data_IF_109919236153
#
_entry.id   IF_109919236153
#
_cell.length_a   1.000
_cell.length_b   1.000
_cell.length_c   1.000
_cell.angle_alpha   90.00
_cell.angle_beta   90.00
_cell.angle_gamma   90.00
#
_symmetry.space_group_name_H-M   'P 1'
#
loop_
_entity.id
_entity.type
_entity.pdbx_description
1 polymer ?
#
# COMPACT_ATOMS: atom_id res chain seq x y z
N UNK A 1 -5.04 -32.04 -28.97
CA UNK A 1 -5.48 -30.57 -28.22
C UNK A 1 -5.06 -31.00 -26.98
N UNK A 2 -4.67 -31.86 -25.99
CA UNK A 2 -4.44 -32.30 -24.53
C UNK A 2 -2.88 -31.33 -24.50
N UNK A 3 -2.09 -32.01 -25.59
CA UNK A 3 -0.92 -31.94 -25.40
C UNK A 3 -0.23 -30.26 -25.75
N UNK A 4 -1.11 -29.92 -26.68
CA UNK A 4 -0.90 -28.25 -26.71
C UNK A 4 -1.56 -27.55 -25.94
N UNK A 5 -2.65 -27.52 -24.50
CA UNK A 5 -3.16 -27.06 -23.47
C UNK A 5 -1.28 -27.58 -22.43
N UNK A 6 -1.55 -28.26 -22.40
CA UNK A 6 -0.44 -28.57 -21.39
C UNK A 6 0.53 -27.70 -21.87
N UNK A 7 1.61 -27.70 -22.84
CA UNK A 7 2.66 -27.00 -23.10
C UNK A 7 2.52 -25.58 -23.26
N UNK A 8 0.81 -24.76 -23.07
CA UNK A 8 0.75 -23.25 -23.53
C UNK A 8 0.92 -23.24 -21.51
N UNK A 9 0.28 -24.31 -20.70
CA UNK A 9 -0.04 -23.87 -19.62
C UNK A 9 1.75 -24.05 -19.03
N UNK A 10 2.60 -25.12 -19.70
CA UNK A 10 3.83 -24.87 -18.92
C UNK A 10 5.04 -23.83 -19.55
N UNK A 11 4.61 -23.45 -20.58
CA UNK A 11 5.01 -22.18 -21.33
C UNK A 11 4.99 -20.58 -20.48
N UNK A 12 3.21 -21.10 -19.82
CA UNK A 12 2.63 -19.79 -18.90
C UNK A 12 3.86 -19.85 -17.41
N UNK A 13 4.26 -20.93 -16.86
CA UNK A 13 5.06 -21.21 -15.81
C UNK A 13 6.30 -21.04 -15.87
N UNK A 14 6.77 -20.69 -17.06
CA UNK A 14 8.26 -20.19 -16.89
C UNK A 14 8.65 -18.67 -17.13
N UNK A 15 7.70 -18.05 -16.67
CA UNK A 15 7.96 -16.34 -16.63
C UNK A 15 8.35 -15.60 -14.74
N UNK A 16 8.51 -16.89 -14.53
CA UNK A 16 9.02 -16.21 -12.85
C UNK A 16 10.18 -15.62 -13.07
N UNK A 17 10.19 -14.58 -13.36
CA UNK A 17 11.58 -13.18 -13.54
C UNK A 17 11.40 -12.53 -11.89
N UNK A 18 12.39 -12.62 -11.32
CA UNK A 18 11.89 -11.61 -10.07
C UNK A 18 12.37 -10.25 -10.47
N UNK A 19 11.23 -9.60 -10.20
CA UNK A 19 11.23 -7.93 -10.95
C UNK A 19 11.08 -7.79 -9.62
N UNK A 20 11.40 -6.51 -9.20
CA UNK A 20 11.56 -5.63 -7.68
C UNK A 20 9.83 -5.12 -7.50
N UNK A 21 9.48 -4.92 -6.43
CA UNK A 21 8.35 -4.99 -6.16
C UNK A 21 8.15 -3.69 -4.94
N UNK A 22 6.95 -2.49 -5.57
CA UNK A 22 7.02 -1.22 -4.55
C UNK A 22 6.61 -2.20 -3.31
N UNK A 23 7.29 -1.14 -2.03
CA UNK A 23 6.75 -1.36 -0.93
C UNK A 23 5.21 -1.84 -0.30
N UNK A 24 5.52 -2.74 0.27
CA UNK A 24 3.98 -3.45 0.49
C UNK A 24 3.90 -3.43 1.96
N UNK A 25 2.26 -3.19 2.04
CA UNK A 25 1.94 -3.02 3.80
C UNK A 25 0.98 -4.03 3.96
N UNK A 26 1.54 -4.77 5.66
CA UNK A 26 0.89 -5.46 5.80
C UNK A 26 -0.84 -4.95 6.16
N UNK A 27 -1.07 -3.82 7.03
CA UNK A 27 -2.12 -3.05 6.98
C UNK A 27 -2.73 -2.53 6.10
N UNK A 28 -2.43 -2.86 4.76
CA UNK A 28 -3.10 -2.39 3.95
C UNK A 28 -4.61 -1.15 3.88
N UNK A 29 -5.52 -2.38 4.29
CA UNK A 29 -6.88 -1.26 4.57
C UNK A 29 -6.90 0.23 5.78
N UNK A 30 -5.49 0.00 6.06
CA UNK A 30 -5.49 1.43 6.88
C UNK A 30 -5.14 2.12 6.23
N UNK A 31 -4.26 2.33 5.16
CA UNK A 31 -3.16 3.25 4.37
C UNK A 31 -3.69 2.78 3.43
N UNK A 32 -5.11 2.97 2.66
CA UNK A 32 -5.93 2.95 1.57
C UNK A 32 -5.72 4.13 0.41
N UNK A 33 -5.30 5.17 1.40
CA UNK A 33 -5.01 6.49 0.53
C UNK A 33 -3.55 6.52 -0.16
N UNK A 34 -2.44 5.75 0.20
CA UNK A 34 -1.43 5.55 -0.48
C UNK A 34 -2.02 4.55 -1.65
N UNK A 35 -2.42 3.61 -1.38
CA UNK A 35 -3.10 2.89 -2.97
C UNK A 35 -3.69 3.37 -3.87
N UNK A 36 -5.01 4.01 -3.04
CA UNK A 36 -6.18 4.03 -4.33
C UNK A 36 -6.06 5.90 -3.78
N UNK A 37 -5.62 6.74 -4.88
CA UNK A 37 -6.03 8.62 -4.61
C UNK A 37 -7.38 8.37 -4.97
N UNK A 38 -8.51 8.46 -5.00
CA UNK A 38 -10.44 8.06 -4.76
C UNK A 38 -10.03 7.73 -3.68
N UNK A 39 -9.72 7.37 -2.50
CA UNK A 39 -9.85 7.30 -1.11
C UNK A 39 -9.73 8.73 -0.30
N UNK A 40 -9.23 9.57 -0.98
CA UNK A 40 -8.76 10.74 -0.13
C UNK A 40 -10.53 11.53 0.21
N UNK A 41 -10.92 12.19 1.68
CA UNK A 41 -11.32 12.32 2.04
C UNK A 41 -12.99 12.00 2.52
N UNK A 42 -12.99 10.46 2.07
CA UNK A 42 -13.54 9.32 2.42
C UNK A 42 -13.82 8.93 3.48
N UNK A 43 -13.16 9.16 4.38
CA UNK A 43 -13.41 8.83 5.90
C UNK A 43 -14.63 10.30 6.62
N UNK A 44 -14.65 11.30 5.65
CA UNK A 44 -15.73 12.42 6.45
C UNK A 44 -14.88 12.60 7.51
N UNK A 45 -14.20 12.83 7.85
CA UNK A 45 -12.81 13.82 8.79
C UNK A 45 -11.53 14.11 8.30
N UNK A 46 -10.61 14.67 8.84
CA UNK A 46 -9.26 15.02 8.85
C UNK A 46 -8.61 13.53 9.26
N UNK A 47 -7.85 13.08 8.48
CA UNK A 47 -7.23 11.90 8.78
C UNK A 47 -5.89 12.18 8.82
N UNK A 48 -5.23 11.40 10.04
CA UNK A 48 -3.48 11.58 9.84
C UNK A 48 -2.93 10.01 10.03
N UNK A 49 -2.00 10.17 9.85
CA UNK A 49 -1.68 8.26 9.60
C UNK A 49 -0.45 8.86 9.18
N UNK A 50 0.17 7.75 10.35
CA UNK A 50 1.98 7.41 10.69
C UNK A 50 1.43 5.74 10.41
N UNK A 51 2.79 5.38 9.61
CA UNK A 51 3.33 3.58 9.41
C UNK A 51 4.70 3.33 9.69
N UNK A 52 5.28 2.63 10.02
CA UNK A 52 6.70 2.39 10.59
C UNK A 52 6.37 1.02 10.31
N UNK A 53 7.41 0.50 8.96
CA UNK A 53 7.59 -1.05 8.98
C UNK A 53 8.67 -1.51 8.70
N UNK A 54 9.48 -2.61 9.94
CA UNK A 54 10.88 -3.32 9.39
C UNK A 54 10.44 -4.11 8.48
N UNK A 55 11.07 -4.51 7.81
CA UNK A 55 10.64 -6.26 7.31
C UNK A 55 12.46 -6.57 7.34
N UNK A 56 11.70 -8.41 7.45
CA UNK A 56 12.79 -9.19 7.54
C UNK A 56 13.42 -8.87 8.41
N UNK A 57 13.60 -8.65 10.15
CA UNK A 57 14.38 -8.50 11.07
C UNK A 57 15.57 -9.63 11.13
N UNK A 58 16.95 -9.30 11.57
CA UNK A 58 17.60 -9.79 11.38
C UNK A 58 18.78 -10.26 9.76
N UNK A 59 18.08 -9.46 8.69
CA UNK A 59 18.96 -8.90 7.91
C UNK A 59 19.04 -7.70 7.34
N UNK A 60 20.83 -7.84 7.02
CA UNK A 60 21.48 -6.29 6.94
C UNK A 60 21.15 -6.21 5.50
N UNK A 61 20.06 -4.76 5.66
CA UNK A 61 20.03 -3.95 4.43
C UNK A 61 18.69 -4.08 4.36
N UNK A 62 17.46 -4.74 5.17
CA UNK A 62 16.44 -5.16 4.76
C UNK A 62 15.51 -4.04 4.82
N UNK A 63 14.10 -4.07 3.93
CA UNK A 63 13.66 -2.94 3.54
C UNK A 63 13.29 -2.18 5.00
N UNK A 64 13.30 -0.93 5.45
CA UNK A 64 12.82 -0.20 6.45
C UNK A 64 11.68 0.96 5.60
N UNK A 65 10.22 1.05 5.97
CA UNK A 65 9.57 2.27 4.98
C UNK A 65 8.83 3.01 5.98
N UNK A 66 8.84 4.21 6.33
CA UNK A 66 7.98 5.12 6.83
C UNK A 66 7.04 5.70 6.10
N UNK A 67 5.87 5.61 6.96
CA UNK A 67 5.02 6.68 5.78
C UNK A 67 4.11 7.87 6.78
N UNK A 68 4.05 9.28 6.38
CA UNK A 68 3.13 10.19 7.03
C UNK A 68 2.04 10.47 5.82
N UNK A 69 1.23 10.68 6.51
CA UNK A 69 -0.12 10.89 5.21
C UNK A 69 -1.29 11.87 6.06
N UNK A 70 -2.03 12.74 5.65
CA UNK A 70 -2.77 13.69 5.98
C UNK A 70 -3.92 13.75 4.84
N UNK A 71 -5.05 13.46 4.63
CA UNK A 71 -6.46 13.37 3.83
C UNK A 71 -7.60 14.01 4.53
N UNK A 72 -8.19 14.83 4.19
CA UNK A 72 -9.60 15.48 4.64
C UNK A 72 -10.63 15.71 3.53
N UNK A 73 -11.84 15.63 3.83
CA UNK A 73 -12.80 15.73 2.94
C UNK A 73 -12.66 17.67 2.85
N UNK A 74 -13.20 18.41 1.96
CA UNK A 74 -13.27 19.53 1.90
C UNK A 74 -14.78 20.10 2.04
N UNK A 75 -14.91 20.52 3.24
CA UNK A 75 -16.45 20.83 3.59
C UNK A 75 -16.74 21.85 2.76
N UNK A 76 -18.66 21.55 2.58
CA UNK A 76 -19.25 21.94 1.58
C UNK A 76 -19.16 21.57 0.05
N UNK A 77 -18.28 20.23 0.18
CA UNK A 77 -17.94 20.25 -1.65
C UNK A 77 -18.07 18.32 -1.40
N UNK A 78 -18.00 17.96 -2.93
CA UNK A 78 -17.64 16.73 -3.26
C UNK A 78 -15.78 16.56 -3.16
N UNK A 79 -15.35 17.41 -2.81
CA UNK A 79 -13.80 16.93 -2.96
C UNK A 79 -13.14 16.51 -1.70
N UNK A 80 -11.69 15.91 -1.85
CA UNK A 80 -11.31 15.39 -1.20
C UNK A 80 -9.91 15.85 -1.35
N UNK A 81 -8.66 15.75 -0.60
CA UNK A 81 -7.73 15.93 -0.45
C UNK A 81 -6.73 14.88 0.40
N UNK A 82 -6.02 14.60 -0.39
CA UNK A 82 -4.83 13.85 0.34
C UNK A 82 -3.28 14.66 -0.03
N UNK A 83 -2.45 14.35 1.14
CA UNK A 83 -0.87 14.68 1.59
C UNK A 83 -0.56 13.57 1.89
N UNK A 84 0.75 12.86 0.87
CA UNK A 84 1.21 11.30 1.79
C UNK A 84 2.79 11.74 1.17
N UNK A 85 3.68 11.58 2.41
CA UNK A 85 5.12 11.96 2.36
C UNK A 85 5.47 9.84 2.50
N UNK A 86 6.42 9.13 1.63
CA UNK A 86 6.43 7.95 1.99
C UNK A 86 8.55 7.68 1.95
N UNK A 87 8.99 7.38 2.91
CA UNK A 87 10.36 7.30 2.73
C UNK A 87 10.54 5.22 2.65
N UNK A 88 11.34 5.18 1.79
CA UNK A 88 11.55 3.42 1.51
C UNK A 88 13.39 3.54 1.52
N UNK A 89 13.84 2.84 2.60
CA UNK A 89 14.82 2.81 2.42
C UNK A 89 15.10 1.29 2.44
N UNK A 90 16.11 0.39 1.55
CA UNK A 90 16.29 -0.69 0.98
C UNK A 90 17.84 -0.78 0.96
N UNK A 91 18.52 -1.61 1.58
CA UNK A 91 20.02 -1.34 1.51
C UNK A 91 21.00 0.14 1.14
N UNK A 92 21.42 -0.08 0.10
CA UNK A 92 22.00 1.52 -0.15
C UNK A 92 21.22 2.50 -0.87
N UNK A 93 20.42 2.00 -0.79
CA UNK A 93 18.82 2.46 -1.98
C UNK A 93 18.08 3.66 -0.84
N UNK A 94 17.38 5.01 -1.07
CA UNK A 94 16.71 5.40 -0.39
C UNK A 94 15.44 6.47 -1.01
N UNK A 95 14.33 5.92 -1.35
CA UNK A 95 13.73 6.56 -1.98
C UNK A 95 12.58 7.67 -1.16
N UNK A 96 12.74 8.76 -1.64
CA UNK A 96 11.55 9.60 -0.89
C UNK A 96 10.39 9.92 -1.78
N UNK A 97 9.25 9.88 -1.44
CA UNK A 97 8.00 9.85 -2.69
C UNK A 97 7.11 11.08 -1.58
N UNK A 98 7.19 12.29 -2.59
CA UNK A 98 5.88 12.82 -1.58
C UNK A 98 4.87 13.15 -3.24
N UNK A 99 3.53 12.54 -2.33
CA UNK A 99 2.13 12.53 -3.09
C UNK A 99 1.18 13.50 -2.85
N UNK A 100 0.57 14.18 -4.01
CA UNK A 100 -0.87 14.56 -3.51
C UNK A 100 -1.83 14.08 -4.57
N UNK A 101 -3.20 13.56 -3.64
CA UNK A 101 -4.07 13.30 -3.92
C UNK A 101 -5.35 14.54 -4.02
N UNK A 102 -5.92 14.57 -5.38
CA UNK A 102 -7.51 15.62 -5.04
C UNK A 102 -8.30 14.06 -5.50
N UNK A 103 -9.34 13.88 -4.72
CA UNK A 103 -10.46 13.34 -4.83
C UNK A 103 -11.83 13.88 -5.36
N UNK A 104 -13.11 13.77 -5.97
CA UNK A 104 -14.11 14.13 -6.43
C UNK A 104 -14.99 12.97 -6.19
N UNK A 105 -15.80 12.81 -5.58
CA UNK A 105 -16.90 11.68 -4.98
C UNK A 105 -18.60 11.78 -5.25
N UNK A 106 -18.91 11.29 -6.06
CA UNK A 106 -20.20 11.35 -6.70
C UNK A 106 -21.16 10.90 -6.43
N UNK A 107 -22.65 10.78 -5.24
CA UNK A 107 -23.01 9.81 -4.66
C UNK A 107 -23.89 9.68 -5.39
N UNK A 108 -24.14 8.49 -5.56
CA UNK A 108 -24.86 7.48 -6.55
C UNK A 108 -26.16 6.94 -6.27
N UNK A 109 -25.90 6.51 -4.72
CA UNK A 109 -27.23 6.55 -4.03
C UNK A 109 -27.14 7.55 -2.80
N UNK A 110 -28.10 6.77 -2.08
CA UNK A 110 -28.62 7.52 -0.27
C UNK A 110 -27.35 6.47 0.16
N UNK A 111 -26.88 5.72 -0.09
CA UNK A 111 -26.02 4.85 1.20
C UNK A 111 -24.47 4.59 0.07
N UNK A 112 -24.33 4.28 -1.45
CA UNK A 112 -22.80 4.27 -2.14
C UNK A 112 -22.97 5.89 -2.75
N UNK A 113 -21.48 5.96 -2.41
CA UNK A 113 -20.83 6.71 -3.74
C UNK A 113 -19.43 6.16 -4.83
N UNK A 114 -19.75 7.02 -5.59
CA UNK A 114 -18.39 6.79 -6.33
C UNK A 114 -17.54 7.97 -6.72
N UNK A 115 -16.48 7.27 -6.06
CA UNK A 115 -15.22 8.53 -6.28
C UNK A 115 -14.52 8.42 -7.25
N UNK A 116 -13.46 9.49 -7.81
CA UNK A 116 -12.60 9.59 -8.91
C UNK A 116 -11.29 10.42 -8.19
N UNK A 117 -10.41 9.42 -8.15
CA UNK A 117 -9.19 10.29 -8.06
C UNK A 117 -7.77 10.67 -8.81
N UNK A 118 -7.01 11.46 -8.42
CA UNK A 118 -5.72 11.67 -9.20
C UNK A 118 -4.88 11.98 -7.97
N UNK A 119 -3.55 11.51 -8.56
CA UNK A 119 -2.34 11.49 -7.86
C UNK A 119 -1.29 12.26 -8.50
N UNK A 120 -0.44 13.49 -7.82
CA UNK A 120 0.64 13.74 -8.99
C UNK A 120 1.79 13.00 -7.83
N UNK A 121 2.86 12.61 -7.93
CA UNK A 121 3.39 12.49 -7.34
C UNK A 121 5.28 12.69 -7.46
N UNK A 122 5.95 13.08 -6.53
CA UNK A 122 7.66 13.59 -6.76
C UNK A 122 8.23 12.48 -6.04
N UNK A 123 8.77 11.73 -6.69
CA UNK A 123 9.96 10.69 -6.26
C UNK A 123 11.25 11.53 -6.20
N UNK A 124 11.95 11.22 -4.98
CA UNK A 124 13.40 11.76 -5.16
C UNK A 124 14.28 10.33 -4.87
N UNK A 125 14.93 9.70 -5.44
CA UNK A 125 15.93 8.81 -5.24
C UNK A 125 17.04 9.21 -5.08
N UNK A 126 17.85 8.07 -4.19
CA UNK A 126 19.14 7.95 -3.77
C UNK A 126 19.86 6.51 -3.80
N UNK A 127 20.79 6.46 -4.31
CA UNK A 127 21.81 5.56 -3.78
C UNK A 127 23.23 6.08 -3.22
N UNK A 128 23.51 5.19 -1.94
CA UNK A 128 24.88 5.40 -1.64
C UNK A 128 25.56 4.56 -1.87
N UNK A 129 26.69 5.04 -2.85
CA UNK A 129 27.62 3.97 -3.60
C UNK A 129 28.86 3.87 -2.54
N UNK A 130 28.63 4.30 -1.51
CA UNK A 130 30.03 4.33 -0.15
C UNK A 130 29.63 3.17 0.26
N UNK A 131 28.63 2.10 0.33
CA UNK A 131 28.07 1.18 1.17
C UNK A 131 28.33 -0.14 0.03
N UNK A 132 28.04 0.07 -0.89
CA UNK A 132 28.80 -0.40 -2.13
C UNK A 132 30.04 -0.80 -1.88
N UNK A 133 30.65 -1.98 -1.74
CA UNK A 133 31.88 -2.31 -2.08
C UNK A 133 32.11 -2.58 -3.17
N UNK A 134 32.24 -1.99 -4.56
CA UNK A 134 32.28 -2.00 -5.77
C UNK A 134 33.34 -3.04 -6.32
N UNK A 135 33.84 -4.17 -6.88
CA UNK A 135 34.68 -4.18 -7.28
C UNK A 135 35.84 -3.23 -8.04
N UNK A 136 35.00 -1.84 -8.82
CA UNK A 136 35.57 -1.06 -9.48
C UNK A 136 34.86 0.11 -8.91
N UNK A 137 35.82 0.98 -8.21
CA UNK A 137 35.31 2.47 -7.87
C UNK A 137 35.29 3.45 -8.58
N UNK A 138 35.33 3.37 -9.49
CA UNK A 138 35.77 3.90 -10.82
C UNK A 138 34.37 3.64 -11.50
N UNK A 139 33.42 2.93 -11.42
CA UNK A 139 32.37 2.17 -12.50
C UNK A 139 31.53 3.79 -12.44
N UNK A 140 31.44 4.15 -13.67
CA UNK A 140 30.13 4.73 -14.06
C UNK A 140 28.60 4.51 -13.82
N UNK A 141 28.35 3.01 -13.83
CA UNK A 141 27.18 3.08 -13.23
C UNK A 141 26.89 3.07 -11.93
N UNK A 142 27.94 3.49 -11.15
CA UNK A 142 27.48 3.77 -9.53
C UNK A 142 27.46 5.08 -9.46
N UNK A 143 27.88 6.29 -10.44
CA UNK A 143 28.20 7.38 -10.00
C UNK A 143 27.05 8.21 -10.70
N UNK A 144 26.80 9.49 -9.61
CA UNK A 144 25.62 10.66 -10.00
C UNK A 144 24.04 9.88 -9.79
N UNK A 145 24.02 8.52 -9.09
CA UNK A 145 22.99 8.54 -8.82
C UNK A 145 22.01 8.82 -7.45
N UNK A 146 22.39 10.28 -7.27
CA UNK A 146 21.74 10.96 -5.96
C UNK A 146 21.04 11.78 -6.41
N UNK A 147 19.95 12.20 -5.54
CA UNK A 147 18.95 12.52 -5.66
C UNK A 147 18.02 13.13 -7.21
N UNK A 148 17.78 11.95 -7.58
CA UNK A 148 17.03 11.71 -8.85
C UNK A 148 15.84 11.91 -8.99
N UNK A 149 15.53 13.29 -9.30
CA UNK A 149 14.10 13.38 -9.16
C UNK A 149 12.65 12.60 -10.60
N UNK A 150 11.90 12.05 -10.16
CA UNK A 150 11.00 11.57 -10.98
C UNK A 150 9.61 12.01 -10.76
N UNK A 151 9.17 12.60 -11.57
CA UNK A 151 7.47 13.44 -11.19
C UNK A 151 6.56 12.14 -12.15
N UNK A 152 5.80 11.56 -11.12
CA UNK A 152 4.40 11.03 -11.58
C UNK A 152 2.81 11.08 -11.65
N UNK A 153 2.33 10.77 -12.40
CA UNK A 153 0.65 10.86 -11.64
C UNK A 153 0.23 9.79 -12.05
N UNK A 154 -1.22 9.48 -11.08
CA UNK A 154 -1.99 8.48 -10.78
C UNK A 154 -3.53 8.41 -10.98
N UNK A 155 -4.16 7.67 -11.20
CA UNK A 155 -5.86 7.73 -10.86
C UNK A 155 -6.26 6.64 -10.18
N UNK A 156 -7.58 6.82 -9.42
CA UNK A 156 -8.38 5.66 -9.09
C UNK A 156 -10.05 5.58 -8.97
N UNK A 157 -10.55 4.90 -8.89
CA UNK A 157 -11.83 4.25 -8.98
C UNK A 157 -11.96 3.95 -7.41
N UNK A 158 -12.74 4.66 -6.32
CA UNK A 158 -13.78 4.05 -5.32
C UNK A 158 -14.98 4.10 -5.15
N UNK A 159 -15.71 2.87 -4.96
CA UNK A 159 -16.95 2.66 -4.86
C UNK A 159 -16.88 2.26 -3.60
N UNK A 160 -17.83 2.73 -2.74
CA UNK A 160 -17.91 2.69 -1.30
C UNK A 160 -19.34 3.26 -0.46
N UNK A 161 -19.70 2.68 0.76
CA UNK A 161 -20.61 2.81 2.02
C UNK A 161 -20.23 2.56 2.83
N UNK A 162 -20.91 2.56 4.16
CA UNK A 162 -20.62 2.53 5.38
C UNK A 162 -20.04 0.94 5.81
N UNK A 163 -20.56 0.40 4.87
CA UNK A 163 -20.56 -1.32 5.07
C UNK A 163 -19.65 -2.28 4.18
N UNK A 164 -19.32 -1.45 3.08
CA UNK A 164 -18.38 -1.94 1.96
C UNK A 164 -18.14 -1.02 0.75
N UNK A 165 -16.33 -1.48 0.52
CA UNK A 165 -16.22 -0.90 -0.60
C UNK A 165 -15.55 -1.83 -1.56
N UNK A 166 -15.01 -0.98 -2.96
CA UNK A 166 -14.59 -1.69 -4.12
C UNK A 166 -13.33 -0.74 -5.07
N UNK A 167 -12.32 -1.23 -5.15
CA UNK A 167 -11.72 0.19 -5.98
C UNK A 167 -10.44 -0.33 -6.38
N UNK A 168 -10.34 0.82 -7.87
CA UNK A 168 -9.47 0.30 -8.67
C UNK A 168 -8.03 1.77 -9.01
N UNK A 169 -7.52 1.40 -9.26
CA UNK A 169 -6.13 2.25 -9.32
C UNK A 169 -5.10 2.09 -9.74
N UNK A 170 -4.40 2.93 -10.01
CA UNK A 170 -2.87 3.21 -10.88
C UNK A 170 -2.58 4.39 -10.31
N UNK A 171 -1.42 3.80 -8.99
CA UNK A 171 -0.38 4.93 -8.41
C UNK A 171 0.18 5.78 -9.02
N UNK A 172 0.48 5.27 -10.21
CA UNK A 172 2.06 5.50 -11.15
C UNK A 172 2.00 5.26 -12.27
N UNK A 173 1.73 5.97 -13.17
CA UNK A 173 1.09 6.02 -14.72
C UNK A 173 2.64 5.60 -15.41
N UNK A 174 3.93 6.55 -15.04
CA UNK A 174 5.19 7.12 -15.75
C UNK A 174 6.09 6.17 -15.26
N UNK A 175 6.64 5.10 -16.31
CA UNK A 175 7.52 4.11 -15.73
C UNK A 175 8.84 4.62 -16.17
N UNK A 176 10.50 4.96 -14.86
CA UNK A 176 10.84 5.15 -15.21
C UNK A 176 12.33 4.22 -14.87
N UNK A 177 12.79 4.21 -16.15
CA UNK A 177 14.28 3.57 -16.32
C UNK A 177 15.00 4.17 -15.51
N UNK A 178 15.79 3.78 -14.61
CA UNK A 178 16.76 4.60 -14.32
C UNK A 178 18.41 3.57 -14.96
N UNK A 179 18.98 4.56 -16.11
CA UNK A 179 19.91 4.44 -16.96
C UNK A 179 19.79 3.18 -17.77
N UNK A 180 20.40 3.77 -19.06
CA UNK A 180 20.29 3.07 -20.40
C UNK A 180 21.50 3.13 -20.76
N UNK A 181 22.49 2.19 -20.71
CA UNK A 181 23.19 1.74 -21.89
C UNK A 181 23.90 0.35 -21.77
N UNK A 182 23.28 -0.30 -22.62
CA UNK A 182 23.18 -1.87 -23.17
C UNK A 182 22.98 -2.65 -21.59
N UNK A 183 21.45 -2.93 -22.42
CA UNK A 183 20.55 -4.23 -21.88
C UNK A 183 20.57 -4.39 -20.06
N UNK A 184 21.10 -3.72 -19.46
CA UNK A 184 20.70 -4.03 -17.71
C UNK A 184 19.91 -2.51 -17.03
N UNK A 185 18.85 -2.40 -16.86
CA UNK A 185 18.21 -1.44 -16.17
C UNK A 185 18.68 -1.66 -14.48
N UNK A 186 18.96 -1.02 -14.13
CA UNK A 186 19.54 -1.07 -12.37
C UNK A 186 18.37 -0.61 -11.66
N UNK A 187 17.51 -0.16 -12.12
CA UNK A 187 15.66 0.39 -11.46
C UNK A 187 14.89 0.79 -12.28
N UNK A 188 13.65 0.02 -12.38
CA UNK A 188 13.02 -0.26 -13.28
C UNK A 188 11.42 0.37 -12.41
N UNK A 189 10.83 1.42 -12.16
CA UNK A 189 9.63 1.71 -11.61
C UNK A 189 8.65 1.52 -12.87
N UNK A 190 7.89 0.38 -12.91
CA UNK A 190 6.65 -0.42 -13.33
C UNK A 190 5.11 0.38 -13.21
N UNK A 191 4.71 0.10 -14.14
CA UNK A 191 3.22 1.04 -13.47
C UNK A 191 2.56 -0.97 -12.70
N UNK A 192 1.74 -0.25 -11.72
CA UNK A 192 1.35 -0.82 -10.77
C UNK A 192 -0.73 -0.80 -10.19
N UNK A 193 -1.05 -1.86 -11.21
CA UNK A 193 -2.78 -1.91 -11.15
C UNK A 193 -3.32 -2.40 -9.63
N UNK A 194 -3.75 -1.45 -9.09
CA UNK A 194 -4.05 -2.32 -7.94
C UNK A 194 -6.06 -2.32 -7.82
N UNK A 195 -6.10 -3.59 -7.46
CA UNK A 195 -7.90 -3.70 -7.32
C UNK A 195 -8.09 -3.66 -5.58
N UNK A 196 -8.82 -3.52 -4.96
CA UNK A 196 -8.92 -3.85 -3.21
C UNK A 196 -10.72 -3.99 -3.24
N UNK A 197 -10.88 -4.23 -2.79
CA UNK A 197 -12.13 -4.84 -2.12
C UNK A 197 -12.04 -4.71 -0.10
N UNK A 198 -13.35 -4.70 0.08
CA UNK A 198 -13.75 -5.25 1.53
C UNK A 198 -15.09 -5.01 2.19
N UNK A 199 -15.83 -5.85 2.77
CA UNK A 199 -17.24 -6.34 3.35
C UNK A 199 -17.16 -5.88 4.70
N UNK A 200 -18.56 -5.41 5.31
CA UNK A 200 -18.52 -5.58 7.30
C UNK A 200 -19.70 -6.32 7.25
N UNK A 201 -19.82 -7.23 8.09
CA UNK A 201 -20.31 -8.21 8.26
C UNK A 201 -20.57 -8.09 9.96
N UNK A 202 -21.83 -7.43 10.55
CA UNK A 202 -22.31 -7.82 12.10
C UNK A 202 -22.75 -8.93 12.20
N UNK A 203 -21.75 -9.84 13.11
CA UNK A 203 -21.87 -10.84 13.17
C UNK A 203 -23.07 -10.90 14.48
N UNK A 204 -22.35 -9.92 15.77
CA UNK A 204 -23.17 -9.57 16.99
C UNK A 204 -23.60 -8.66 17.32
N UNK A 205 -24.43 -7.64 18.54
CA UNK A 205 -23.90 -6.45 18.69
C UNK A 205 -22.77 -6.27 18.97
N UNK A 206 -22.11 -6.89 18.84
CA UNK A 206 -20.60 -6.48 19.73
C UNK A 206 -19.35 -6.91 19.05
N UNK A 207 -19.43 -7.82 17.89
CA UNK A 207 -18.73 -7.98 17.14
C UNK A 207 -18.95 -8.02 15.68
N UNK A 208 -18.06 -7.26 15.14
CA UNK A 208 -18.14 -7.13 13.38
C UNK A 208 -16.98 -8.29 13.11
N UNK A 209 -17.59 -8.57 11.72
CA UNK A 209 -15.79 -9.02 10.75
C UNK A 209 -15.75 -8.06 9.90
N UNK A 210 -14.49 -8.08 9.39
CA UNK A 210 -14.31 -7.16 7.69
C UNK A 210 -13.47 -8.57 6.92
N UNK A 211 -13.80 -8.82 6.33
CA UNK A 211 -12.90 -9.85 5.22
C UNK A 211 -12.49 -8.46 4.20
N UNK A 212 -11.13 -8.41 3.86
CA UNK A 212 -10.99 -7.74 2.93
C UNK A 212 -9.80 -8.31 1.70
N UNK A 213 -9.54 -7.71 0.77
CA UNK A 213 -8.46 -8.61 -0.85
C UNK A 213 -8.05 -7.32 -0.92
N UNK A 214 -6.70 -7.05 -1.42
CA UNK A 214 -5.62 -6.37 -2.23
C UNK A 214 -5.51 -7.45 -3.23
N UNK A 215 -5.35 -7.23 -4.44
CA UNK A 215 -4.73 -7.53 -5.97
C UNK A 215 -3.72 -6.48 -6.45
N UNK A 216 -2.37 -7.05 -6.52
CA UNK A 216 -1.62 -6.14 -7.39
C UNK A 216 -0.84 -6.97 -8.57
N UNK A 217 -0.88 -6.18 -9.53
CA UNK A 217 -0.84 -6.73 -11.07
C UNK A 217 0.60 -5.89 -11.78
N UNK A 218 1.29 -6.43 -11.95
CA UNK A 218 2.63 -5.67 -12.54
C UNK A 218 2.71 -6.69 -13.56
N UNK A 219 3.03 -6.31 -14.91
CA UNK A 219 4.07 -6.31 -16.20
C UNK A 219 5.32 -7.12 -15.75
N UNK A 220 5.05 -8.49 -16.18
CA UNK A 220 6.12 -9.20 -16.13
C UNK A 220 6.64 -9.33 -14.87
N UNK A 221 6.04 -9.46 -13.54
CA UNK A 221 5.90 -9.95 -12.35
C UNK A 221 4.81 -10.75 -11.81
N UNK A 222 4.73 -11.73 -10.76
CA UNK A 222 4.21 -12.98 -10.20
C UNK A 222 2.93 -11.93 -9.99
N UNK A 223 1.26 -12.68 -10.12
CA UNK A 223 0.25 -12.25 -9.26
C UNK A 223 0.64 -12.00 -8.02
N UNK A 224 -0.10 -10.68 -7.15
CA UNK A 224 0.08 -10.68 -5.82
C UNK A 224 -0.95 -10.23 -5.10
N UNK A 225 -1.91 -11.32 -4.19
CA UNK A 225 -3.34 -11.23 -4.04
C UNK A 225 -3.11 -11.40 -2.08
N UNK A 226 -3.35 -10.27 -1.54
CA UNK A 226 -3.76 -10.35 -0.25
C UNK A 226 -4.72 -10.23 0.49
N UNK A 227 -5.69 -11.31 1.33
CA UNK A 227 -6.29 -11.65 1.73
C UNK A 227 -5.95 -11.34 3.08
N UNK A 228 -6.95 -10.73 3.76
CA UNK A 228 -7.28 -10.14 5.43
C UNK A 228 -8.79 -10.58 5.94
N UNK A 229 -8.78 -11.21 6.82
CA UNK A 229 -10.35 -11.09 8.14
C UNK A 229 -9.83 -10.17 9.21
N UNK A 230 -10.44 -9.21 9.28
CA UNK A 230 -10.51 -8.31 11.10
C UNK A 230 -11.70 -8.62 11.77
N UNK A 231 -11.70 -9.02 12.72
CA UNK A 231 -12.83 -8.99 13.97
C UNK A 231 -12.32 -7.35 15.14
N UNK A 232 -13.67 -6.87 14.78
CA UNK A 232 -13.65 -5.93 15.26
C UNK A 232 -14.68 -5.95 16.66
N UNK A 233 -14.38 -5.97 17.93
CA UNK A 233 -14.84 -6.35 19.29
C UNK A 233 -15.12 -4.92 20.04
N UNK A 234 -16.23 -4.76 20.29
CA UNK A 234 -16.68 -3.40 21.42
C UNK A 234 -16.31 -2.64 20.40
N UNK A 235 -15.92 -2.47 19.30
CA UNK A 235 -15.47 -1.36 18.62
C UNK A 235 -14.06 -0.78 19.10
N UNK A 236 -13.60 -1.51 19.68
CA UNK A 236 -12.16 -0.97 20.71
C UNK A 236 -11.15 -1.84 20.38
N UNK A 237 -10.97 -3.00 20.03
CA UNK A 237 -9.98 -3.89 20.10
C UNK A 237 -10.37 -4.60 18.54
N UNK A 238 -9.30 -4.79 17.81
CA UNK A 238 -9.28 -5.52 16.65
C UNK A 238 -8.35 -6.68 16.52
N UNK A 239 -8.80 -7.78 16.04
CA UNK A 239 -7.89 -8.57 15.85
C UNK A 239 -7.92 -9.32 14.55
N UNK A 240 -6.76 -9.62 13.86
CA UNK A 240 -6.78 -9.86 12.50
C UNK A 240 -5.83 -11.06 11.81
N UNK A 241 -6.19 -11.74 10.81
CA UNK A 241 -5.34 -12.57 10.11
C UNK A 241 -5.47 -12.25 8.41
N UNK A 242 -4.35 -12.13 8.11
CA UNK A 242 -3.81 -11.92 6.75
C UNK A 242 -3.22 -12.86 6.14
N UNK A 243 -3.16 -13.21 5.27
CA UNK A 243 -2.27 -14.33 4.14
C UNK A 243 -2.44 -13.35 2.65
N UNK A 244 -0.66 -13.33 2.77
CA UNK A 244 -0.12 -12.74 1.32
C UNK A 244 0.20 -13.66 -0.02
N UNK A 245 -0.30 -13.96 -0.63
CA UNK A 245 -0.09 -15.53 -1.20
C UNK A 245 1.52 -15.52 -1.80
N UNK A 246 2.19 -16.62 -1.81
CA UNK A 246 3.84 -16.90 -2.01
C UNK A 246 4.17 -15.79 -1.52
N UNK A 247 3.95 -15.38 0.04
CA UNK A 247 4.73 -14.15 0.55
C UNK A 247 4.86 -14.04 1.80
N UNK A 248 3.73 -14.03 2.63
CA UNK A 248 2.97 -14.12 4.59
C UNK A 248 2.12 -14.78 5.09
N UNK A 249 2.46 -15.17 5.99
CA UNK A 249 1.20 -15.02 7.02
C UNK A 249 1.34 -14.14 7.90
N UNK A 250 0.31 -13.30 8.06
CA UNK A 250 0.21 -11.60 9.49
C UNK A 250 -0.91 -12.10 10.34
N UNK A 251 -0.22 -11.61 11.44
CA UNK A 251 -1.47 -11.76 13.31
C UNK A 251 -1.01 -9.68 12.71
N UNK A 252 -2.18 -9.55 13.15
CA UNK A 252 -2.75 -7.85 13.50
C UNK A 252 -3.70 -7.55 14.21
N UNK A 253 -3.47 -6.88 15.51
CA UNK A 253 -3.88 -6.38 16.73
C UNK A 253 -3.95 -4.54 16.36
N UNK A 254 -4.77 -4.06 16.78
CA UNK A 254 -5.29 -2.92 17.06
C UNK A 254 -6.55 -2.39 17.86
N UNK A 255 -6.34 -1.26 18.36
CA UNK A 255 -6.60 -0.89 19.25
C UNK A 255 -7.29 1.08 19.49
N UNK A 256 -8.48 0.97 19.53
CA UNK A 256 -9.22 2.45 19.86
C UNK A 256 -9.03 3.06 21.01
N UNK A 257 -8.08 4.14 21.05
CA UNK A 257 -7.49 4.34 22.30
C UNK A 257 -8.42 5.25 22.65
N UNK A 258 -8.68 6.16 21.62
CA UNK A 258 -10.22 7.37 21.78
C UNK A 258 -11.11 7.15 20.67
N UNK A 259 -11.94 8.36 20.53
CA UNK A 259 -12.78 8.21 19.33
C UNK A 259 -12.21 8.87 18.42
N UNK A 260 -10.97 9.60 18.55
CA UNK A 260 -9.80 9.85 17.41
C UNK A 260 -8.69 9.24 17.23
N UNK A 261 -7.55 8.18 18.33
CA UNK A 261 -6.73 7.55 18.07
C UNK A 261 -7.35 6.15 17.68
N UNK A 262 -6.61 5.50 17.04
CA UNK A 262 -6.12 4.36 16.24
C UNK A 262 -4.90 3.89 16.26
N UNK A 263 -4.32 3.10 16.92
CA UNK A 263 -3.28 2.08 17.01
C UNK A 263 -3.42 0.77 16.27
N UNK A 264 -1.98 0.23 15.56
CA UNK A 264 -2.37 -0.75 15.52
C UNK A 264 -1.08 -1.27 14.68
N UNK A 265 -0.63 -3.06 15.55
CA UNK A 265 0.57 -3.38 15.54
C UNK A 265 0.37 -4.58 14.21
N UNK A 266 1.15 -5.08 13.45
CA UNK A 266 1.03 -6.12 12.48
C UNK A 266 2.56 -7.28 12.20
N UNK A 267 2.42 -8.10 12.48
CA UNK A 267 3.83 -9.13 12.71
C UNK A 267 3.53 -9.72 11.44
N UNK A 268 4.51 -10.17 10.29
CA UNK A 268 4.24 -10.77 8.99
C UNK A 268 5.24 -12.03 9.42
N UNK A 269 5.09 -13.05 9.08
CA UNK A 269 5.72 -14.49 9.45
C UNK A 269 5.69 -14.69 7.48
N UNK A 270 7.07 -14.66 7.46
CA UNK A 270 7.63 -15.27 5.56
C UNK A 270 6.89 -16.73 5.67
N UNK A 271 6.45 -16.90 4.27
CA UNK A 271 6.20 -18.44 4.01
C UNK A 271 6.86 -18.98 3.01
N UNK A 272 8.08 -17.74 2.39
CA UNK A 272 8.99 -18.07 1.29
C UNK A 272 10.45 -18.51 1.92
N UNK A 273 11.09 -18.98 1.17
CA UNK A 273 12.54 -19.88 1.59
C UNK A 273 13.30 -18.75 2.57
N UNK A 274 12.66 -17.40 2.20
CA UNK A 274 13.54 -16.61 3.10
C UNK A 274 13.26 -16.23 4.40
N UNK A 275 12.38 -17.56 4.95
CA UNK A 275 11.96 -17.17 6.80
C UNK A 275 12.72 -18.11 7.41
N UNK A 276 13.92 -18.93 6.74
CA UNK A 276 15.51 -18.99 7.36
C UNK A 276 16.00 -18.30 7.48
N UNK A 277 16.20 -16.69 7.31
CA UNK A 277 17.16 -16.01 7.36
C UNK A 277 16.55 -14.88 8.10
N UNK A 278 15.56 -14.53 8.37
CA UNK A 278 15.06 -13.51 9.34
C UNK A 278 13.85 -13.95 10.68
N UNK A 279 13.35 -13.07 11.02
CA UNK A 279 12.72 -13.29 12.75
C UNK A 279 11.14 -12.47 11.87
N UNK A 280 10.93 -12.13 10.62
CA UNK A 280 9.60 -11.71 10.56
C UNK A 280 9.38 -10.19 10.13
N UNK A 281 8.19 -9.73 9.94
CA UNK A 281 8.53 -7.89 9.76
C UNK A 281 7.67 -7.54 10.59
N UNK A 282 7.62 -6.69 11.13
CA UNK A 282 7.22 -5.54 11.86
C UNK A 282 6.13 -4.16 11.30
N UNK A 283 4.69 -4.54 12.06
CA UNK A 283 4.72 -3.04 11.31
C UNK A 283 3.72 -2.35 12.41
N UNK A 284 3.94 -1.14 12.36
CA UNK A 284 3.29 -0.13 13.65
C UNK A 284 2.37 1.31 12.91
N UNK A 285 1.35 1.36 12.86
CA UNK A 285 0.73 2.69 13.02
C UNK A 285 0.22 3.15 13.90
N UNK A 286 -0.02 4.65 13.88
CA UNK A 286 -1.25 5.74 14.32
C UNK A 286 -2.20 6.80 13.49
N UNK A 287 -3.05 6.15 13.61
CA UNK A 287 -4.23 7.46 13.11
C UNK A 287 -4.76 8.02 14.35
N UNK A 288 -4.50 8.85 13.17
CA UNK A 288 -5.43 10.51 14.51
C UNK A 288 -6.53 11.13 13.38
N UNK A 289 -7.92 11.36 13.84
CA UNK A 289 -8.87 11.98 13.14
C UNK A 289 -9.40 12.96 14.14
N UNK A 290 -9.49 14.05 13.36
CA UNK A 290 -10.15 15.21 13.78
C UNK A 290 -11.01 15.89 12.88
N UNK A 291 -11.76 17.11 13.27
CA UNK A 291 -13.01 17.99 12.24
C UNK A 291 -13.54 17.04 11.74
N UNK A 292 -14.35 16.17 12.27
CA UNK A 292 -15.61 15.38 11.83
C UNK A 292 -16.79 16.42 10.91
N UNK A 293 -17.11 15.57 9.50
CA UNK A 293 -18.44 16.43 9.26
C UNK A 293 -19.56 16.19 9.83
N UNK A 294 -20.02 17.13 10.83
CA UNK A 294 -20.81 16.66 11.44
C UNK A 294 -22.41 16.27 12.08
N UNK A 295 -22.78 15.89 10.82
CA UNK A 295 -23.79 15.28 10.56
C UNK A 295 -24.08 13.65 10.56
N UNK A 296 -23.61 12.76 10.61
CA UNK A 296 -23.35 11.39 11.17
C UNK A 296 -22.31 10.89 12.18
N UNK A 297 -22.77 11.09 13.53
CA UNK A 297 -22.82 9.57 14.23
C UNK A 297 -22.99 8.87 14.29
N UNK A 298 -22.99 7.95 14.09
CA UNK A 298 -23.04 6.46 13.54
C UNK A 298 -21.59 5.38 13.23
N UNK A 299 -21.26 5.19 14.60
CA UNK A 299 -19.97 3.82 14.23
C UNK A 299 -18.75 4.85 13.42
N UNK A 300 -17.50 4.04 14.01
CA UNK A 300 -16.35 3.95 13.60
C UNK A 300 -15.98 3.86 11.97
N UNK A 301 -15.83 4.33 10.96
CA UNK A 301 -16.13 3.94 9.25
C UNK A 301 -14.48 3.05 9.61
N UNK A 302 -15.40 1.73 9.40
CA UNK A 302 -14.29 0.68 9.47
C UNK A 302 -13.35 0.49 8.22
N UNK A 303 -13.21 1.42 7.40
CA UNK A 303 -12.64 1.79 6.06
C UNK A 303 -11.64 2.87 6.19
#
# INVERSE_FOLDING_TARGET
MKTKIVSFITMLLALVSYAQQDSQFTQYMYNTANINPAYAGSRGAMSIFALHRTQWVGLEGAPTINTASINTPISNSNLGLGVSFVNDKIGPTNENTISTDLSYTFPTSEKFKLSFGMKVTANLFNLDANILNPLNQGDPQFQNLRNIFTPNIGAGLYYHSDIAYIGLSVPNFIQTNRYDDNEVAVFKEKMNFYLIGGYVFDLSYNVKFKPAFLTKLVKGAPLQVDFSGNFYINDKFTVGLAYRWSAAMSAMVGFQVTEGIYIGYGYDLETTKLDNYNSGSHEVFLRYEIFKNNDKFVTPRCF
#
